data_IF_016798764575
#
_entry.id   IF_016798764575
#
_cell.length_a   1.000
_cell.length_b   1.000
_cell.length_c   1.000
_cell.angle_alpha   90.00
_cell.angle_beta   90.00
_cell.angle_gamma   90.00
#
_symmetry.space_group_name_H-M   'P 1'
#
loop_
_entity.id
_entity.type
_entity.pdbx_description
1 polymer ?
#
# COMPACT_ATOMS: atom_id res chain seq x y z
N UNK A 1 -31.02 -13.73 43.13
CA UNK A 1 -32.13 -14.07 42.17
C UNK A 1 -31.41 -12.34 41.39
N UNK A 2 -31.37 -12.62 40.17
CA UNK A 2 -31.35 -11.38 39.09
C UNK A 2 -30.05 -10.25 39.60
N UNK A 3 -29.48 -10.30 38.04
CA UNK A 3 -29.63 -11.03 36.58
C UNK A 3 -28.48 -10.67 36.90
N UNK A 4 -27.22 -11.21 35.83
CA UNK A 4 -25.91 -10.61 35.35
C UNK A 4 -26.50 -10.44 34.13
N UNK A 5 -26.68 -8.87 33.98
CA UNK A 5 -27.07 -8.56 32.18
C UNK A 5 -25.81 -8.86 31.26
N UNK A 6 -25.68 -10.26 30.79
CA UNK A 6 -24.90 -11.09 30.05
C UNK A 6 -25.42 -10.70 28.21
N UNK A 7 -25.74 -10.05 28.24
CA UNK A 7 -25.95 -9.39 26.89
C UNK A 7 -25.12 -8.30 26.28
N UNK A 8 -24.30 -7.99 26.61
CA UNK A 8 -23.49 -6.96 25.84
C UNK A 8 -22.10 -7.34 25.53
N UNK A 9 -21.90 -8.67 24.80
CA UNK A 9 -20.39 -9.65 24.83
C UNK A 9 -20.48 -9.38 23.57
N UNK A 10 -21.66 -9.99 22.77
CA UNK A 10 -21.00 -10.94 21.77
C UNK A 10 -22.38 -10.45 20.03
N UNK A 11 -22.31 -9.19 19.65
CA UNK A 11 -22.24 -8.80 18.56
C UNK A 11 -21.14 -8.96 17.53
N UNK A 12 -20.84 -10.18 17.15
CA UNK A 12 -20.29 -10.70 15.56
C UNK A 12 -19.30 -10.00 15.46
N UNK A 13 -18.08 -9.99 15.93
CA UNK A 13 -16.24 -9.33 15.12
C UNK A 13 -17.25 -10.28 13.60
N UNK A 14 -17.67 -9.07 12.76
CA UNK A 14 -17.98 -9.91 11.16
C UNK A 14 -16.49 -10.41 11.04
N UNK A 15 -16.55 -11.86 10.25
CA UNK A 15 -15.54 -12.46 9.36
C UNK A 15 -14.93 -11.71 8.85
N UNK A 16 -13.75 -11.00 8.68
CA UNK A 16 -13.01 -9.92 8.27
C UNK A 16 -11.67 -10.74 7.04
N UNK A 17 -11.56 -10.18 5.85
CA UNK A 17 -10.62 -10.47 5.00
C UNK A 17 -9.60 -9.29 4.97
N UNK A 18 -8.39 -9.62 4.50
CA UNK A 18 -7.25 -8.81 4.00
C UNK A 18 -7.05 -9.19 2.35
N UNK A 19 -7.30 -8.41 1.57
CA UNK A 19 -7.05 -7.57 0.17
C UNK A 19 -5.85 -7.38 0.06
N UNK A 20 -4.75 -8.55 -0.57
CA UNK A 20 -3.34 -7.95 -1.03
C UNK A 20 -3.32 -7.46 -2.30
N UNK A 21 -2.78 -6.12 -2.92
CA UNK A 21 -2.90 -5.66 -4.44
C UNK A 21 -1.55 -5.75 -4.52
N UNK A 22 -0.95 -5.99 -5.53
CA UNK A 22 0.64 -5.34 -5.68
C UNK A 22 0.33 -5.32 -7.73
N UNK A 23 1.06 -3.80 -7.77
CA UNK A 23 0.77 -3.44 -9.24
C UNK A 23 2.13 -2.96 -9.29
N UNK A 24 2.71 -3.47 -10.59
CA UNK A 24 4.24 -3.00 -10.85
C UNK A 24 4.23 -2.64 -12.54
N UNK A 25 4.41 -1.46 -12.35
CA UNK A 25 5.12 -0.76 -13.64
C UNK A 25 5.96 -0.72 -13.66
N UNK A 26 6.90 -0.89 -15.55
CA UNK A 26 7.84 -0.67 -15.41
C UNK A 26 7.84 0.71 -16.52
N UNK A 27 8.88 1.56 -16.55
CA UNK A 27 9.13 3.34 -16.49
C UNK A 27 9.86 2.91 -17.10
N UNK A 28 10.37 3.07 -18.87
CA UNK A 28 11.13 2.68 -20.01
C UNK A 28 11.72 4.50 -19.88
N UNK A 29 13.01 4.11 -19.50
CA UNK A 29 13.99 5.93 -19.23
C UNK A 29 15.27 5.22 -19.68
N UNK A 30 15.94 6.01 -20.59
CA UNK A 30 17.02 5.57 -20.99
C UNK A 30 18.19 5.69 -19.31
N UNK A 31 18.71 4.83 -18.86
CA UNK A 31 19.42 5.25 -17.67
C UNK A 31 20.57 5.81 -17.52
N UNK A 32 21.15 6.37 -18.75
CA UNK A 32 22.75 7.34 -19.28
C UNK A 32 22.41 8.35 -18.34
N UNK A 33 21.82 9.15 -17.93
CA UNK A 33 21.44 9.89 -17.24
C UNK A 33 20.70 9.78 -16.18
N UNK A 34 21.28 10.05 -14.48
CA UNK A 34 20.63 10.41 -13.24
C UNK A 34 20.08 11.70 -12.99
N UNK A 35 19.75 12.36 -14.12
CA UNK A 35 19.40 14.22 -14.69
C UNK A 35 17.83 14.52 -13.22
N UNK A 36 17.75 15.85 -13.68
CA UNK A 36 16.62 16.82 -13.42
C UNK A 36 15.60 15.90 -13.98
N UNK A 37 15.47 15.45 -14.90
CA UNK A 37 14.55 15.14 -15.90
C UNK A 37 13.59 13.88 -15.43
N UNK A 38 14.88 13.15 -14.82
CA UNK A 38 14.26 11.78 -14.08
C UNK A 38 13.19 12.62 -13.10
N UNK A 39 14.44 12.68 -12.02
CA UNK A 39 13.59 13.35 -11.35
C UNK A 39 12.16 13.86 -11.35
N UNK A 40 11.74 15.30 -11.85
CA UNK A 40 10.60 15.39 -12.53
C UNK A 40 9.88 14.69 -12.71
N UNK A 41 9.96 13.77 -13.70
CA UNK A 41 9.09 12.82 -14.15
C UNK A 41 8.71 11.94 -13.10
N UNK A 42 9.44 11.31 -12.57
CA UNK A 42 9.48 10.52 -10.99
C UNK A 42 8.73 11.55 -10.17
N UNK A 43 8.86 12.37 -9.75
CA UNK A 43 7.67 13.30 -9.29
C UNK A 43 6.21 13.28 -9.93
N UNK A 44 6.19 13.61 -11.11
CA UNK A 44 4.77 13.53 -11.32
C UNK A 44 4.14 12.05 -11.59
N UNK A 45 4.88 11.25 -11.48
CA UNK A 45 4.21 9.68 -11.21
C UNK A 45 3.75 9.52 -10.08
N UNK A 46 4.97 10.16 -8.79
CA UNK A 46 4.30 9.75 -7.56
C UNK A 46 3.04 10.43 -7.05
N UNK A 47 2.73 12.10 -7.77
CA UNK A 47 1.55 12.63 -7.56
C UNK A 47 0.38 11.53 -7.96
N UNK A 48 0.13 11.35 -9.34
CA UNK A 48 -0.32 10.84 -10.13
C UNK A 48 -0.98 9.57 -9.03
N UNK A 49 0.15 8.85 -8.99
CA UNK A 49 -0.55 7.52 -7.87
C UNK A 49 -0.94 7.74 -6.44
N UNK A 50 -0.85 9.12 -5.92
CA UNK A 50 -1.60 9.66 -4.98
C UNK A 50 -2.57 10.25 -4.83
N UNK A 51 -3.18 10.26 -6.42
CA UNK A 51 -4.58 10.88 -6.39
C UNK A 51 -5.32 9.39 -7.02
N UNK A 52 -4.37 8.53 -7.21
CA UNK A 52 -5.41 7.46 -7.64
C UNK A 52 -5.77 6.55 -6.10
N UNK A 53 -4.48 6.39 -5.53
CA UNK A 53 -4.85 6.32 -3.86
C UNK A 53 -6.10 6.26 -3.36
N UNK A 54 -6.07 7.93 -3.62
CA UNK A 54 -7.32 8.56 -2.49
C UNK A 54 -9.10 7.80 -3.26
N UNK A 55 -8.94 8.06 -4.50
CA UNK A 55 -9.56 7.50 -5.18
C UNK A 55 -10.00 5.60 -4.60
N UNK A 56 -9.11 4.91 -4.68
CA UNK A 56 -9.10 3.54 -4.39
C UNK A 56 -9.83 2.95 -3.13
N UNK A 57 -8.83 3.77 -1.75
CA UNK A 57 -9.14 4.01 -0.26
C UNK A 57 -10.51 4.40 -0.27
N UNK A 58 -11.04 5.43 -0.84
CA UNK A 58 -12.85 5.66 -0.77
C UNK A 58 -13.57 4.91 -1.44
N UNK A 59 -13.55 3.96 -2.59
CA UNK A 59 -13.81 3.10 -3.10
C UNK A 59 -14.59 1.36 -2.57
N UNK A 60 -13.46 1.12 -1.86
CA UNK A 60 -13.39 -0.04 -0.99
C UNK A 60 -14.07 -0.31 0.06
N UNK A 61 -14.44 0.96 0.15
CA UNK A 61 -15.11 1.15 1.60
C UNK A 61 -14.74 0.11 3.23
N UNK A 62 -13.07 0.72 3.00
CA UNK A 62 -12.57 -0.34 4.02
C UNK A 62 -12.17 0.16 5.76
N UNK A 63 -12.13 -0.74 6.31
CA UNK A 63 -11.92 -0.32 7.91
C UNK A 63 -10.84 -0.25 7.57
N UNK A 64 -9.83 -0.80 7.36
CA UNK A 64 -8.50 0.16 7.47
C UNK A 64 -7.42 -0.58 5.60
N UNK A 65 -6.52 0.34 5.40
CA UNK A 65 -6.36 0.20 4.31
C UNK A 65 -4.31 1.00 4.62
N UNK A 66 -3.72 0.09 4.30
CA UNK A 66 -2.25 0.39 4.07
C UNK A 66 -1.61 0.25 2.74
N UNK A 67 -1.05 1.54 2.15
CA UNK A 67 -0.39 1.62 0.98
C UNK A 67 1.03 1.95 0.97
N UNK A 68 2.13 1.39 0.02
CA UNK A 68 2.55 1.82 -0.10
C UNK A 68 3.49 1.84 -1.89
N UNK A 69 4.57 2.80 -2.16
CA UNK A 69 4.57 2.68 -3.65
C UNK A 69 6.33 3.33 -3.24
N UNK A 70 6.81 2.15 -4.11
CA UNK A 70 8.28 2.54 -4.15
C UNK A 70 8.71 2.73 -5.76
N UNK A 71 9.56 3.44 -5.85
CA UNK A 71 10.30 3.25 -7.41
C UNK A 71 11.71 2.53 -7.13
N UNK A 72 12.18 1.74 -7.95
CA UNK A 72 13.18 0.65 -7.79
C UNK A 72 14.06 1.06 -9.55
N UNK A 73 15.20 0.96 -9.08
CA UNK A 73 16.36 1.43 -10.38
C UNK A 73 16.23 -0.05 -10.99
N UNK A 74 15.94 -0.02 -12.50
CA UNK A 74 16.42 -1.21 -12.92
C UNK A 74 17.52 -1.41 -14.09
N UNK A 75 17.77 -2.42 -15.21
CA UNK A 75 18.51 -2.06 -15.75
C UNK A 75 17.61 -1.42 -17.45
N UNK A 76 16.55 -1.24 -17.66
CA UNK A 76 16.01 -0.76 -18.32
C UNK A 76 14.86 0.91 -18.21
N UNK A 77 15.79 1.29 -17.56
CA UNK A 77 15.07 2.12 -16.37
C UNK A 77 14.64 2.38 -14.80
N UNK A 78 13.51 2.64 -14.71
CA UNK A 78 13.00 2.83 -13.15
C UNK A 78 11.57 1.43 -13.36
N UNK A 79 11.13 0.89 -12.23
CA UNK A 79 10.25 0.03 -12.19
C UNK A 79 9.54 0.82 -10.75
N UNK A 80 8.16 1.34 -10.84
CA UNK A 80 7.23 1.83 -9.58
C UNK A 80 6.60 0.12 -9.76
N UNK A 81 7.31 0.19 -8.01
CA UNK A 81 6.06 -1.14 -7.32
C UNK A 81 4.99 -0.29 -6.35
N UNK A 82 3.42 -0.95 -6.57
CA UNK A 82 2.33 -0.37 -5.88
C UNK A 82 1.89 -1.16 -5.21
N UNK A 83 1.92 -1.33 -3.74
CA UNK A 83 1.34 -2.07 -2.94
C UNK A 83 0.35 -1.72 -2.29
N UNK A 84 -0.88 -2.48 -1.84
CA UNK A 84 -2.21 -2.13 -1.22
C UNK A 84 -2.15 -3.62 0.24
N UNK A 85 -2.78 -2.90 1.20
CA UNK A 85 -3.28 -4.03 2.02
C UNK A 85 -4.95 -3.53 2.67
N UNK A 86 -5.47 -3.67 2.38
CA UNK A 86 -6.88 -3.81 2.48
C UNK A 86 -8.03 -4.41 3.35
N UNK A 87 -8.04 -4.20 4.13
CA UNK A 87 -8.75 -4.58 5.35
C UNK A 87 -10.47 -4.51 5.33
N UNK A 88 -11.16 -5.60 4.65
CA UNK A 88 -12.62 -5.58 3.87
C UNK A 88 -13.29 -6.33 5.01
N UNK A 89 -14.68 -6.31 4.92
CA UNK A 89 -15.57 -6.96 5.73
C UNK A 89 -15.79 -8.61 4.68
N UNK A 90 -16.45 -9.82 5.14
CA UNK A 90 -16.05 -11.34 4.73
C UNK A 90 -16.88 -10.87 3.61
N UNK A 91 -18.26 -9.89 3.40
CA UNK A 91 -19.06 -10.36 2.58
C UNK A 91 -19.19 -9.23 1.68
N UNK A 92 -17.44 -8.06 1.35
CA UNK A 92 -17.70 -7.26 0.45
C UNK A 92 -17.18 -8.11 -0.71
N UNK A 93 -18.04 -7.66 -1.72
CA UNK A 93 -17.88 -7.75 -3.08
C UNK A 93 -16.84 -6.84 -3.25
N UNK A 94 -15.91 -6.63 -4.33
CA UNK A 94 -15.38 -6.53 -5.03
C UNK A 94 -15.96 -5.24 -6.19
N UNK A 95 -15.59 -4.00 -6.30
CA UNK A 95 -16.11 -3.70 -7.14
C UNK A 95 -15.57 -3.99 -8.56
N UNK A 96 -16.31 -3.96 -10.05
CA UNK A 96 -15.59 -4.15 -10.69
C UNK A 96 -15.03 -3.47 -11.65
N UNK A 97 -14.35 -2.53 -11.00
CA UNK A 97 -13.42 -1.44 -11.33
C UNK A 97 -12.13 -2.09 -10.52
N UNK A 98 -12.24 -2.89 -9.75
CA UNK A 98 -11.06 -3.40 -8.96
C UNK A 98 -11.19 -5.07 -9.52
N UNK A 99 -9.97 -5.38 -10.79
CA UNK A 99 -10.16 -6.38 -11.55
C UNK A 99 -8.68 -7.17 -11.09
N UNK A 100 -7.55 -6.41 -10.11
CA UNK A 100 -6.73 -7.74 -9.60
C UNK A 100 -6.56 -7.53 -8.45
N UNK A 101 -6.97 -9.23 -7.50
CA UNK A 101 -6.40 -9.46 -6.09
C UNK A 101 -5.40 -9.94 -6.17
N UNK A 102 -3.85 -9.85 -5.92
CA UNK A 102 -2.90 -10.61 -6.00
C UNK A 102 -2.70 -11.85 -4.69
N UNK A 103 -3.80 -11.81 -3.74
CA UNK A 103 -4.37 -12.26 -2.80
C UNK A 103 -5.13 -11.82 -1.63
N UNK A 104 -6.07 -13.18 -1.15
CA UNK A 104 -6.97 -13.04 -0.20
C UNK A 104 -6.67 -13.63 0.90
N UNK A 105 -6.74 -12.93 2.22
CA UNK A 105 -6.86 -13.86 3.02
C UNK A 105 -7.91 -13.68 4.25
N UNK A 106 -8.13 -15.06 4.28
CA UNK A 106 -9.73 -14.89 4.81
C UNK A 106 -9.29 -15.41 6.28
N UNK A 107 -10.35 -14.11 7.22
CA UNK A 107 -10.02 -14.22 9.04
C UNK A 107 -8.46 -14.33 9.27
N UNK A 108 -7.60 -13.30 8.74
CA UNK A 108 -5.95 -13.59 8.81
C UNK A 108 -6.00 -13.25 10.36
N UNK A 109 -5.38 -14.19 10.92
CA UNK A 109 -4.34 -14.07 12.36
C UNK A 109 -3.89 -12.52 12.53
N UNK A 110 -3.69 -12.33 13.78
CA UNK A 110 -2.49 -11.13 14.03
C UNK A 110 -1.33 -11.46 13.78
N UNK A 111 -0.78 -12.65 13.59
CA UNK A 111 0.46 -12.84 13.03
C UNK A 111 0.34 -12.75 11.17
N UNK A 112 -0.10 -13.14 10.86
CA UNK A 112 -0.58 -13.32 9.34
C UNK A 112 -0.54 -11.65 8.82
N UNK A 113 -1.22 -10.68 9.74
CA UNK A 113 -1.92 -9.14 9.23
C UNK A 113 0.18 -8.94 9.81
N UNK A 114 0.76 -8.94 10.72
CA UNK A 114 1.75 -8.48 11.12
C UNK A 114 3.16 -8.91 10.19
N UNK A 115 2.90 -10.17 9.54
CA UNK A 115 3.95 -10.58 8.81
C UNK A 115 3.86 -10.02 7.29
N UNK A 116 2.26 -9.80 6.45
CA UNK A 116 1.97 -8.97 5.86
C UNK A 116 2.08 -7.41 5.62
N UNK A 117 2.52 -6.78 6.62
CA UNK A 117 2.62 -5.51 6.80
C UNK A 117 4.15 -5.43 7.49
N UNK A 118 4.83 -6.28 7.83
CA UNK A 118 6.54 -6.50 7.61
C UNK A 118 6.90 -6.97 6.40
N UNK A 119 6.07 -7.44 5.43
CA UNK A 119 6.84 -8.26 4.03
C UNK A 119 6.37 -6.66 2.94
N UNK A 120 5.28 -5.84 3.37
CA UNK A 120 4.84 -4.78 2.72
C UNK A 120 5.64 -3.48 3.33
N UNK A 121 6.67 -3.51 4.72
CA UNK A 121 7.23 -2.22 4.63
C UNK A 121 8.87 -2.73 4.57
N UNK A 122 8.69 -4.09 3.79
CA UNK A 122 10.44 -4.03 3.66
C UNK A 122 11.29 -3.45 2.75
N UNK A 123 12.26 -2.74 2.87
CA UNK A 123 13.18 -1.78 2.04
C UNK A 123 13.77 -2.61 0.86
N UNK A 124 13.36 -2.26 -0.54
CA UNK A 124 14.04 -3.06 -1.80
C UNK A 124 15.72 -2.84 -1.66
N UNK A 125 16.30 -4.46 -1.82
CA UNK A 125 17.65 -4.01 -1.79
C UNK A 125 18.40 -3.58 -2.48
N UNK A 126 17.78 -2.89 -3.77
CA UNK A 126 18.50 -2.14 -4.24
C UNK A 126 18.75 -0.71 -4.04
N UNK A 127 17.62 -0.09 -3.23
CA UNK A 127 17.52 1.33 -2.41
C UNK A 127 18.59 1.09 -1.25
N UNK A 128 18.70 0.25 -1.16
CA UNK A 128 19.48 -0.42 0.38
C UNK A 128 21.26 -0.16 0.01
N UNK A 129 21.21 -1.28 -1.47
CA UNK A 129 23.09 -1.31 -1.56
C UNK A 129 23.11 -0.97 -3.23
N UNK A 130 22.75 -0.19 -3.81
CA UNK A 130 22.36 0.11 -5.70
C UNK A 130 23.17 1.64 -4.92
N UNK A 131 23.21 2.24 -6.75
CA UNK A 131 24.48 3.18 -6.60
C UNK A 131 23.49 4.40 -5.61
N UNK A 132 24.60 5.29 -4.81
CA UNK A 132 24.19 6.32 -4.14
C UNK A 132 23.32 7.52 -5.25
N UNK A 133 23.42 7.78 -6.56
CA UNK A 133 23.04 8.44 -7.12
C UNK A 133 21.25 8.14 -7.10
N UNK A 134 21.04 7.07 -7.62
CA UNK A 134 19.96 6.76 -7.89
C UNK A 134 19.08 6.86 -6.59
N UNK A 135 19.54 6.70 -5.63
CA UNK A 135 18.86 7.10 -4.21
C UNK A 135 18.59 8.32 -3.89
N UNK A 136 19.64 9.23 -4.45
CA UNK A 136 19.80 10.14 -4.03
C UNK A 136 18.52 11.14 -5.38
N UNK A 137 17.98 10.38 -6.08
CA UNK A 137 17.15 11.21 -7.28
C UNK A 137 15.97 10.67 -6.71
N UNK A 138 16.05 9.26 -6.22
CA UNK A 138 14.24 9.37 -5.73
C UNK A 138 14.03 9.59 -4.58
N UNK A 139 15.33 10.05 -3.76
CA UNK A 139 14.82 11.50 -2.13
C UNK A 139 14.61 12.33 -3.09
N UNK A 140 15.04 13.33 -3.35
CA UNK A 140 14.79 14.59 -4.40
C UNK A 140 13.72 14.47 -5.14
N UNK A 141 12.94 13.54 -5.63
CA UNK A 141 12.13 13.59 -6.52
C UNK A 141 10.66 13.49 -5.00
N UNK A 142 11.08 13.50 -3.92
CA UNK A 142 10.15 12.75 -2.58
C UNK A 142 10.12 13.98 -1.66
N UNK A 143 11.12 14.95 -2.21
CA UNK A 143 11.47 15.89 -1.47
C UNK A 143 9.94 16.95 -1.28
N UNK A 144 9.18 17.10 -0.11
CA UNK A 144 8.10 18.43 0.13
C UNK A 144 7.04 17.92 -0.03
N UNK A 145 7.17 15.89 -0.43
CA UNK A 145 5.89 15.36 -0.54
C UNK A 145 6.03 15.07 1.04
N UNK A 146 5.52 14.82 1.71
CA UNK A 146 4.94 14.07 3.02
C UNK A 146 5.69 12.91 3.06
N UNK A 147 7.13 12.43 3.84
CA UNK A 147 7.95 11.61 3.61
C UNK A 147 7.32 10.29 4.10
N UNK A 148 6.31 10.34 4.49
CA UNK A 148 5.32 9.43 5.08
C UNK A 148 4.12 8.57 3.96
N UNK A 149 5.01 7.66 3.06
CA UNK A 149 4.69 7.28 2.28
C UNK A 149 3.75 6.12 2.66
N UNK A 150 3.84 5.81 3.92
CA UNK A 150 2.76 4.56 4.42
C UNK A 150 1.96 5.17 5.28
N UNK A 151 0.45 5.02 4.71
CA UNK A 151 -0.66 5.41 5.63
C UNK A 151 -1.16 4.41 6.38
N UNK A 152 -0.88 4.13 7.64
CA UNK A 152 -1.65 3.06 8.07
C UNK A 152 -2.38 2.95 9.74
N UNK A 153 -3.92 3.34 8.94
CA UNK A 153 -4.84 3.18 10.09
C UNK A 153 -5.66 1.95 10.00
N UNK A 154 -5.40 1.23 10.95
CA UNK A 154 -6.43 -0.03 11.31
C UNK A 154 -6.99 0.69 12.50
N UNK A 155 -8.62 1.44 11.92
CA UNK A 155 -8.89 1.81 13.52
C UNK A 155 -10.06 0.78 13.11
N UNK A 156 -9.73 0.31 14.87
CA UNK A 156 -11.28 -0.65 15.29
C UNK A 156 -12.69 0.98 14.49
N UNK A 157 -13.30 0.68 13.82
CA UNK A 157 -14.50 1.70 14.05
C UNK A 157 -14.79 1.93 15.49
N UNK A 158 -14.83 3.04 16.13
CA UNK A 158 -15.85 3.93 16.91
C UNK A 158 -16.95 3.86 16.44
N UNK A 159 -17.72 2.47 16.82
CA UNK A 159 -19.05 2.42 17.04
C UNK A 159 -19.51 4.10 18.18
#
# INVERSE_FOLDING_TARGET
MDSEDETGGELLRSPRHLLVRTFTKDIELANDSVDQSVTELLTTRIRKTLDIRSACVGVLKTRGAFTFTEFVPTQAGWRMEYRELHVVDATYVLPSAVSEITARLEEPTRAELARAIADFCAYPTELMFGPAEHLKVALDARVGLRLFNTYGILRQQRR
#
